data_IF_031397513806
#
_entry.id   IF_031397513806
#
_cell.length_a   1.000
_cell.length_b   1.000
_cell.length_c   1.000
_cell.angle_alpha   90.00
_cell.angle_beta   90.00
_cell.angle_gamma   90.00
#
_symmetry.space_group_name_H-M   'P 1'
#
loop_
_entity.id
_entity.type
_entity.pdbx_description
1 polymer ?
#
# COMPACT_ATOMS: atom_id res chain seq x y z
N UNK A 1 -11.73 -5.59 -24.53
CA UNK A 1 -11.01 -5.94 -23.39
C UNK A 1 -11.96 -6.56 -21.80
N UNK A 2 -11.08 -8.00 -21.82
CA UNK A 2 -12.23 -8.57 -20.31
C UNK A 2 -11.18 -8.33 -19.26
N UNK A 3 -11.63 -7.65 -17.93
CA UNK A 3 -10.83 -7.10 -17.24
C UNK A 3 -11.51 -8.07 -15.67
N UNK A 4 -10.66 -9.52 -15.17
CA UNK A 4 -10.90 -9.68 -13.91
C UNK A 4 -10.32 -9.10 -12.80
N UNK A 5 -11.65 -8.35 -12.19
CA UNK A 5 -10.96 -7.83 -10.54
C UNK A 5 -10.69 -8.86 -9.12
N UNK A 6 -10.04 -9.20 -9.00
CA UNK A 6 -10.00 -10.08 -7.72
C UNK A 6 -10.22 -9.12 -6.40
N UNK A 7 -11.25 -9.35 -5.61
CA UNK A 7 -11.57 -8.78 -4.25
C UNK A 7 -11.97 -9.83 -3.51
N UNK A 8 -11.92 -8.62 -2.26
CA UNK A 8 -12.31 -9.51 -0.98
C UNK A 8 -11.29 -10.12 -0.19
N UNK A 9 -11.66 -11.73 -0.01
CA UNK A 9 -10.66 -12.53 1.15
C UNK A 9 -11.11 -12.65 2.55
N UNK A 10 -9.87 -12.97 3.13
CA UNK A 10 -10.04 -13.31 4.67
C UNK A 10 -9.38 -12.21 5.57
N UNK A 11 -8.92 -10.67 5.24
CA UNK A 11 -8.43 -9.64 6.13
C UNK A 11 -9.32 -8.95 6.37
N UNK A 12 -8.79 -8.05 7.59
CA UNK A 12 -9.82 -7.24 8.26
C UNK A 12 -10.15 -6.00 6.62
N UNK A 13 -9.88 -6.28 6.28
CA UNK A 13 -10.05 -4.88 5.01
C UNK A 13 -10.66 -5.65 4.25
N UNK A 14 -11.33 -6.30 3.85
CA UNK A 14 -12.64 -7.35 3.29
C UNK A 14 -13.52 -6.63 2.29
N UNK A 15 -14.04 -5.23 3.16
CA UNK A 15 -15.14 -4.41 2.73
C UNK A 15 -14.46 -3.46 1.74
N UNK A 16 -13.22 -2.76 2.05
CA UNK A 16 -12.57 -2.36 1.42
C UNK A 16 -12.27 -2.30 0.32
N UNK A 17 -11.43 -3.78 0.47
CA UNK A 17 -11.38 -4.58 -1.30
C UNK A 17 -12.43 -4.28 -2.01
N UNK A 18 -13.51 -4.67 -1.61
CA UNK A 18 -14.72 -5.08 -1.84
C UNK A 18 -15.78 -3.36 -3.16
N UNK A 19 -15.31 -2.68 -2.09
CA UNK A 19 -15.50 -1.17 -2.33
C UNK A 19 -14.96 -0.74 -3.70
N UNK A 20 -13.56 -0.92 -3.37
CA UNK A 20 -12.45 -0.60 -4.31
C UNK A 20 -13.02 -1.65 -5.75
N UNK A 21 -12.91 -2.96 -5.76
CA UNK A 21 -13.83 -3.14 -7.05
C UNK A 21 -14.74 -3.17 -7.76
N UNK A 22 -15.64 -2.79 -6.54
CA UNK A 22 -17.13 -2.29 -7.26
C UNK A 22 -17.20 -0.63 -8.08
N UNK A 23 -16.25 -0.08 -7.74
CA UNK A 23 -15.54 1.35 -8.32
C UNK A 23 -14.50 1.01 -9.51
N UNK A 24 -13.87 0.44 -9.65
CA UNK A 24 -13.04 0.18 -10.92
C UNK A 24 -13.90 -0.87 -11.90
N UNK A 25 -14.05 -1.81 -11.43
CA UNK A 25 -15.61 -2.41 -12.18
C UNK A 25 -16.39 -1.39 -13.28
N UNK A 26 -17.04 -0.64 -12.19
CA UNK A 26 -17.80 0.37 -12.97
C UNK A 26 -17.44 1.15 -13.79
N UNK A 27 -16.13 2.15 -13.39
CA UNK A 27 -15.22 2.87 -14.48
C UNK A 27 -15.02 2.28 -15.61
N UNK A 28 -14.05 0.92 -15.41
CA UNK A 28 -14.26 0.16 -16.87
C UNK A 28 -14.99 -0.06 -17.73
N UNK A 29 -15.68 -0.70 -17.22
CA UNK A 29 -17.31 -0.79 -18.19
C UNK A 29 -18.19 0.65 -18.42
N UNK A 30 -17.53 1.81 -17.68
CA UNK A 30 -18.01 3.16 -18.65
C UNK A 30 -17.00 3.32 -19.70
N UNK A 31 -15.52 2.99 -19.43
CA UNK A 31 -14.94 3.32 -20.60
C UNK A 31 -14.79 1.81 -21.60
N UNK A 32 -15.57 1.44 -21.76
CA UNK A 32 -15.98 -0.02 -22.85
C UNK A 32 -15.51 -1.22 -22.47
N UNK A 33 -14.97 -1.21 -21.20
CA UNK A 33 -14.36 -2.68 -20.90
C UNK A 33 -14.97 -3.81 -20.64
N UNK A 34 -15.10 -4.68 -20.54
CA UNK A 34 -15.76 -6.12 -20.03
C UNK A 34 -15.38 -6.42 -18.64
N UNK A 35 -15.92 -6.11 -17.65
CA UNK A 35 -15.27 -6.15 -16.20
C UNK A 35 -16.23 -7.11 -15.42
N UNK A 36 -15.75 -8.36 -14.51
CA UNK A 36 -15.84 -9.11 -13.67
C UNK A 36 -15.11 -8.97 -12.47
N UNK A 37 -15.86 -8.96 -11.46
CA UNK A 37 -15.41 -9.83 -9.82
C UNK A 37 -15.39 -10.73 -9.38
N UNK A 38 -14.26 -11.11 -9.21
CA UNK A 38 -14.10 -12.52 -8.56
C UNK A 38 -13.98 -12.45 -6.82
N UNK A 39 -13.96 -13.54 -5.88
CA UNK A 39 -13.18 -13.53 -5.05
C UNK A 39 -12.17 -14.58 -4.87
N UNK A 40 -11.35 -14.51 -4.10
CA UNK A 40 -10.42 -15.85 -4.06
C UNK A 40 -11.24 -17.05 -3.28
N UNK A 41 -10.63 -17.69 -3.97
CA UNK A 41 -11.14 -19.51 -4.16
C UNK A 41 -11.18 -19.92 -5.34
N UNK A 42 -12.14 -21.68 -5.04
CA UNK A 42 -12.06 -22.27 -6.57
C UNK A 42 -12.50 -21.73 -7.53
N UNK A 43 -13.37 -20.71 -7.60
CA UNK A 43 -13.68 -19.91 -9.10
C UNK A 43 -12.50 -18.94 -9.10
N UNK A 44 -11.53 -18.13 -8.62
CA UNK A 44 -10.63 -18.08 -9.32
C UNK A 44 -9.78 -18.49 -9.96
N UNK A 45 -9.54 -19.97 -9.68
CA UNK A 45 -8.71 -20.85 -9.83
C UNK A 45 -9.31 -21.38 -11.84
N UNK A 46 -10.51 -21.46 -11.82
CA UNK A 46 -11.61 -21.57 -12.90
C UNK A 46 -10.93 -20.51 -14.16
N UNK A 47 -10.91 -19.65 -13.72
CA UNK A 47 -10.29 -18.31 -14.35
C UNK A 47 -9.11 -17.74 -14.76
N UNK A 48 -8.21 -19.03 -13.76
CA UNK A 48 -6.47 -19.04 -14.05
C UNK A 48 -6.63 -19.92 -14.89
N UNK A 49 -7.26 -21.07 -15.94
CA UNK A 49 -7.12 -22.27 -15.75
C UNK A 49 -6.65 -22.25 -18.02
N UNK A 50 -5.77 -22.21 -17.84
CA UNK A 50 -5.52 -22.13 -19.65
C UNK A 50 -6.68 -22.63 -19.98
N UNK A 51 -7.34 -21.68 -21.40
CA UNK A 51 -7.95 -22.21 -22.44
C UNK A 51 -8.30 -23.45 -22.89
N UNK A 52 -7.73 -24.19 -22.83
CA UNK A 52 -7.28 -25.75 -23.37
C UNK A 52 -7.89 -26.61 -22.37
N UNK A 53 -7.95 -26.51 -21.35
CA UNK A 53 -8.52 -27.61 -20.32
C UNK A 53 -9.81 -28.13 -20.68
N UNK A 54 -9.64 -29.37 -20.97
CA UNK A 54 -11.02 -30.22 -21.34
C UNK A 54 -12.55 -30.22 -20.25
N UNK A 55 -12.65 -29.44 -19.57
CA UNK A 55 -13.67 -29.51 -18.53
C UNK A 55 -14.07 -27.76 -19.00
N UNK A 56 -13.93 -26.89 -19.83
CA UNK A 56 -14.55 -25.63 -19.92
C UNK A 56 -15.64 -25.71 -20.55
N UNK A 57 -16.77 -25.53 -19.74
CA UNK A 57 -18.29 -25.49 -19.85
C UNK A 57 -18.39 -24.31 -20.66
N UNK A 58 -19.65 -24.52 -21.57
CA UNK A 58 -20.00 -23.28 -22.60
C UNK A 58 -19.78 -21.99 -22.39
N UNK A 59 -19.57 -21.58 -21.21
CA UNK A 59 -19.12 -20.05 -20.75
C UNK A 59 -18.07 -19.74 -20.66
N UNK A 60 -16.85 -19.57 -21.81
CA UNK A 60 -15.22 -20.07 -22.31
C UNK A 60 -15.28 -18.47 -22.03
N UNK A 61 -15.72 -17.52 -20.93
CA UNK A 61 -14.96 -16.10 -20.41
C UNK A 61 -13.90 -16.15 -19.62
N UNK A 62 -12.52 -15.50 -20.60
CA UNK A 62 -11.15 -15.62 -19.92
C UNK A 62 -10.83 -13.99 -20.43
N UNK A 63 -10.04 -13.58 -19.26
CA UNK A 63 -9.72 -12.21 -19.03
C UNK A 63 -8.47 -12.12 -19.69
N UNK A 64 -8.46 -10.92 -20.51
CA UNK A 64 -7.54 -10.70 -20.99
C UNK A 64 -6.20 -9.76 -20.26
N UNK A 65 -6.72 -9.78 -18.88
CA UNK A 65 -5.76 -9.20 -17.63
C UNK A 65 -6.46 -8.95 -15.88
N UNK A 66 -5.72 -9.45 -15.41
CA UNK A 66 -6.53 -9.54 -14.27
C UNK A 66 -5.73 -8.27 -13.11
N UNK A 67 -6.90 -7.50 -12.49
CA UNK A 67 -6.46 -6.57 -11.38
C UNK A 67 -6.81 -7.10 -9.94
N UNK A 68 -5.75 -7.36 -9.22
CA UNK A 68 -5.85 -7.77 -8.21
C UNK A 68 -5.57 -6.71 -7.29
N UNK A 69 -7.33 -6.44 -6.10
CA UNK A 69 -7.52 -5.57 -5.92
C UNK A 69 -7.97 -5.95 -3.89
N UNK A 70 -7.25 -7.54 -3.70
CA UNK A 70 -7.63 -7.70 -2.36
C UNK A 70 -6.33 -7.13 -1.57
N UNK A 71 -6.96 -6.56 -0.61
CA UNK A 71 -6.20 -6.26 0.31
C UNK A 71 -5.62 -6.82 1.49
N UNK A 72 -4.44 -6.55 2.35
CA UNK A 72 -3.92 -7.73 2.89
C UNK A 72 -2.63 -8.49 2.73
N UNK A 73 -2.68 -9.35 3.27
CA UNK A 73 -1.36 -10.70 3.27
C UNK A 73 -2.22 -11.24 1.85
N UNK A 74 -3.50 -11.62 1.47
CA UNK A 74 -3.31 -12.80 0.32
C UNK A 74 -3.17 -11.75 -0.90
N UNK A 75 -3.58 -10.07 -0.73
CA UNK A 75 -2.87 -9.48 -1.85
C UNK A 75 -1.52 -8.64 -2.13
N UNK A 76 -0.78 -8.53 -1.22
CA UNK A 76 0.46 -7.49 -0.68
C UNK A 76 1.56 -8.05 -0.84
N UNK A 77 1.31 -9.26 0.00
CA UNK A 77 2.81 -10.23 0.15
C UNK A 77 3.33 -11.04 -0.87
N UNK A 78 2.61 -11.00 -2.31
CA UNK A 78 3.42 -11.43 -3.02
C UNK A 78 2.94 -12.42 -3.57
N UNK A 79 2.13 -13.44 -2.62
CA UNK A 79 1.62 -14.94 -2.76
C UNK A 79 0.65 -15.27 -4.18
N UNK A 80 -0.58 -13.70 -3.88
CA UNK A 80 -1.07 -14.06 -5.35
C UNK A 80 -0.97 -13.40 -6.18
N UNK A 81 0.24 -12.98 -6.68
CA UNK A 81 1.48 -12.41 -7.51
C UNK A 81 2.01 -13.53 -8.28
N UNK A 82 2.40 -14.56 -7.26
CA UNK A 82 3.32 -15.70 -7.73
C UNK A 82 2.32 -16.65 -8.25
N UNK A 83 1.16 -16.55 -8.22
CA UNK A 83 -0.22 -17.38 -8.61
C UNK A 83 -0.23 -16.92 -9.71
N UNK A 84 -0.83 -15.67 -10.02
CA UNK A 84 -0.93 -15.03 -11.65
C UNK A 84 0.35 -14.70 -12.07
N UNK A 85 1.32 -15.31 -11.90
CA UNK A 85 2.45 -15.29 -12.76
C UNK A 85 2.27 -16.85 -13.28
N UNK A 86 2.06 -17.96 -12.90
CA UNK A 86 2.37 -19.17 -12.75
C UNK A 86 0.64 -18.88 -13.88
N UNK A 87 -0.27 -18.37 -13.70
CA UNK A 87 -1.32 -18.69 -14.88
C UNK A 87 -0.75 -18.16 -16.50
N UNK A 88 0.57 -16.84 -16.37
CA UNK A 88 0.42 -16.55 -17.26
C UNK A 88 -0.30 -15.51 -17.89
N UNK A 89 -1.80 -15.02 -17.47
CA UNK A 89 -2.61 -14.27 -17.48
C UNK A 89 -2.11 -12.57 -17.32
N UNK A 90 -1.41 -12.11 -17.66
CA UNK A 90 -1.26 -10.42 -17.68
C UNK A 90 -2.24 -9.82 -15.97
N UNK A 91 -1.52 -8.96 -15.40
CA UNK A 91 -1.95 -8.44 -14.41
C UNK A 91 -1.24 -6.98 -13.63
N UNK A 92 -2.35 -6.50 -13.22
CA UNK A 92 -1.78 -4.74 -12.84
C UNK A 92 -1.15 -4.74 -11.31
N UNK A 93 -0.07 -4.32 -11.44
CA UNK A 93 0.55 -3.90 -10.73
C UNK A 93 2.08 -4.63 -10.17
N UNK A 94 2.60 -4.47 -8.94
CA UNK A 94 3.90 -4.71 -8.98
C UNK A 94 4.06 -6.58 -8.84
N UNK A 95 4.96 -7.36 -9.41
CA UNK A 95 5.72 -8.91 -9.51
C UNK A 95 5.53 -8.96 -7.89
N UNK A 96 5.92 -10.54 -7.63
CA UNK A 96 5.79 -10.86 -6.45
C UNK A 96 7.12 -10.57 -5.49
N UNK A 97 7.75 -10.26 -5.98
CA UNK A 97 9.13 -9.51 -5.42
C UNK A 97 9.21 -8.76 -4.78
N UNK A 98 8.54 -7.21 -5.92
CA UNK A 98 7.93 -6.12 -5.09
C UNK A 98 6.94 -5.94 -4.69
N UNK A 99 6.32 -6.81 -4.19
CA UNK A 99 5.08 -6.97 -3.29
C UNK A 99 5.79 -7.33 -1.92
N UNK A 100 6.69 -7.99 -1.73
CA UNK A 100 7.58 -9.23 -0.97
C UNK A 100 8.55 -7.91 0.12
N UNK A 101 9.10 -6.77 -0.60
CA UNK A 101 9.93 -6.25 -0.81
C UNK A 101 9.53 -5.14 0.19
N UNK A 102 8.12 -4.68 -0.35
CA UNK A 102 7.31 -3.38 0.27
C UNK A 102 6.01 -4.03 1.34
N UNK A 103 5.89 -5.43 1.76
CA UNK A 103 5.00 -5.74 2.72
C UNK A 103 5.48 -6.12 4.25
N UNK A 104 6.98 -6.48 4.13
CA UNK A 104 8.13 -5.79 5.43
C UNK A 104 8.83 -4.47 5.27
N UNK A 105 8.12 -3.73 5.83
CA UNK A 105 8.23 -2.45 6.70
C UNK A 105 9.53 -1.92 6.77
N UNK A 106 10.35 -3.24 7.57
CA UNK A 106 12.00 -3.29 8.05
C UNK A 106 12.94 -3.40 6.78
N UNK A 107 12.37 -4.11 5.49
CA UNK A 107 13.18 -4.25 4.78
C UNK A 107 13.35 -3.14 3.63
N UNK A 108 11.51 -3.17 3.13
CA UNK A 108 11.60 -1.75 2.62
C UNK A 108 12.50 -0.28 2.91
N UNK A 109 12.26 -0.17 4.32
CA UNK A 109 13.09 0.94 5.22
C UNK A 109 14.66 0.79 4.98
N UNK A 110 14.83 -0.26 5.01
CA UNK A 110 16.32 -0.47 4.92
C UNK A 110 16.61 -0.11 3.51
N UNK A 111 15.85 -1.00 2.34
CA UNK A 111 16.75 -0.72 1.18
C UNK A 111 16.21 0.73 0.54
N UNK A 112 15.45 1.32 0.69
CA UNK A 112 15.18 2.48 0.46
C UNK A 112 16.53 2.95 1.26
N UNK A 113 16.84 3.11 2.38
CA UNK A 113 17.75 4.36 2.56
C UNK A 113 19.18 3.59 2.07
N UNK A 114 19.66 2.24 1.44
CA UNK A 114 21.09 2.31 0.62
C UNK A 114 21.00 3.22 -0.71
N UNK A 115 19.74 3.90 -1.04
CA UNK A 115 19.54 4.79 -2.12
C UNK A 115 19.22 5.77 -1.86
N UNK A 116 19.53 5.96 -0.42
CA UNK A 116 19.82 7.56 0.01
C UNK A 116 18.47 8.10 0.32
N UNK A 117 17.27 7.46 0.51
CA UNK A 117 16.17 8.13 1.12
C UNK A 117 16.24 7.70 2.87
N UNK A 118 15.66 8.94 3.21
CA UNK A 118 15.88 9.07 4.10
C UNK A 118 14.73 8.40 5.11
N UNK A 119 14.67 7.80 6.11
CA UNK A 119 12.81 6.97 7.06
C UNK A 119 13.72 6.97 8.44
N UNK A 120 12.77 7.21 9.09
CA UNK A 120 12.94 7.27 10.52
C UNK A 120 13.65 6.49 11.09
N UNK A 121 14.60 6.35 11.66
CA UNK A 121 15.35 5.34 12.80
C UNK A 121 14.88 4.71 13.90
N UNK A 122 14.54 3.42 13.10
CA UNK A 122 13.61 1.95 14.10
C UNK A 122 14.75 0.69 14.31
N UNK A 123 13.97 0.09 14.91
CA UNK A 123 14.26 -1.37 15.98
C UNK A 123 13.11 -2.50 15.33
N UNK A 124 13.49 -3.67 15.10
CA UNK A 124 12.47 -4.70 15.79
C UNK A 124 12.72 -5.77 16.18
N UNK A 125 11.30 -5.41 17.07
CA UNK A 125 11.18 -6.23 17.90
C UNK A 125 10.67 -7.65 17.61
N UNK A 126 11.00 -9.29 17.53
CA UNK A 126 10.20 -10.14 17.80
C UNK A 126 9.29 -10.73 18.99
N UNK A 127 8.18 -10.97 19.01
CA UNK A 127 7.59 -11.86 19.93
C UNK A 127 8.68 -12.58 21.08
N UNK A 128 9.21 -13.64 20.07
CA UNK A 128 10.24 -14.94 20.44
C UNK A 128 10.88 -13.63 21.15
N UNK A 129 11.40 -12.83 20.94
CA UNK A 129 12.90 -12.15 21.26
C UNK A 129 12.26 -11.75 23.18
N UNK A 130 11.18 -10.81 23.02
CA UNK A 130 10.68 -10.49 24.05
C UNK A 130 10.29 -11.26 25.34
N UNK A 131 9.84 -12.67 25.03
CA UNK A 131 9.63 -13.72 25.59
C UNK A 131 10.87 -13.78 26.25
N UNK A 132 11.96 -13.95 25.47
CA UNK A 132 13.48 -14.94 26.35
C UNK A 132 13.94 -13.79 27.20
N UNK A 133 13.96 -12.15 26.58
CA UNK A 133 15.00 -11.40 27.53
C UNK A 133 14.16 -10.07 28.64
N UNK A 134 12.44 -10.48 27.96
CA UNK A 134 11.88 -9.97 28.59
C UNK A 134 11.54 -8.14 28.01
N UNK A 135 10.85 -7.38 28.37
CA UNK A 135 9.91 -6.20 27.59
C UNK A 135 11.10 -5.35 28.06
N UNK A 136 11.33 -5.00 29.44
CA UNK A 136 11.79 -4.01 30.03
C UNK A 136 13.54 -3.62 29.53
N UNK A 137 14.28 -4.52 29.39
CA UNK A 137 15.60 -4.80 28.98
C UNK A 137 15.77 -3.80 27.86
N UNK A 138 14.84 -4.82 26.76
CA UNK A 138 14.66 -4.63 25.24
C UNK A 138 14.52 -2.81 25.01
N UNK A 139 13.34 -2.55 25.77
CA UNK A 139 12.43 -0.93 25.88
C UNK A 139 13.72 -0.33 26.07
N UNK A 140 14.38 -0.59 26.96
CA UNK A 140 15.20 0.58 27.67
C UNK A 140 16.21 0.68 26.65
N UNK A 141 16.44 -0.01 25.97
CA UNK A 141 18.02 -0.50 25.20
C UNK A 141 17.25 0.67 23.71
N UNK A 142 16.09 0.15 23.04
CA UNK A 142 15.35 1.13 22.24
C UNK A 142 15.56 2.43 22.73
N UNK A 143 15.13 2.87 23.34
CA UNK A 143 14.94 4.12 23.46
C UNK A 143 16.20 4.87 24.14
N UNK A 144 17.19 4.44 24.39
CA UNK A 144 18.52 4.86 24.28
C UNK A 144 18.95 5.51 23.03
N UNK A 145 18.11 4.53 22.36
CA UNK A 145 18.99 5.01 20.87
C UNK A 145 17.67 5.85 20.12
N UNK A 146 16.13 5.75 19.79
CA UNK A 146 15.01 6.03 19.23
C UNK A 146 14.52 7.44 19.99
N UNK A 147 15.06 7.85 20.90
CA UNK A 147 14.39 8.87 21.78
C UNK A 147 12.93 8.38 22.76
N UNK A 148 12.15 9.47 23.06
CA UNK A 148 11.37 9.42 24.08
C UNK A 148 9.76 9.57 23.13
N UNK A 149 9.33 9.85 22.06
CA UNK A 149 8.65 9.84 21.08
C UNK A 149 9.03 8.82 20.34
N UNK A 150 8.45 7.76 20.10
CA UNK A 150 8.45 6.98 19.00
C UNK A 150 6.82 6.52 18.81
N UNK A 151 6.86 5.77 17.25
CA UNK A 151 5.62 5.36 16.66
C UNK A 151 5.89 3.65 16.79
N UNK A 152 5.00 2.34 17.26
CA UNK A 152 5.50 1.53 17.05
C UNK A 152 3.99 1.13 15.95
N UNK A 153 4.48 -0.07 15.22
CA UNK A 153 3.11 -0.63 14.48
C UNK A 153 4.26 -2.08 14.15
N UNK A 154 2.96 -2.92 13.37
CA UNK A 154 3.60 -4.41 12.91
C UNK A 154 4.17 -4.06 11.64
N UNK A 155 4.85 -4.63 11.32
CA UNK A 155 6.49 -4.76 10.50
C UNK A 155 5.43 -5.14 9.32
N UNK A 156 4.49 -6.39 8.90
CA UNK A 156 3.68 -6.66 7.50
C UNK A 156 2.20 -5.94 8.43
N UNK A 157 1.42 -5.78 7.66
CA UNK A 157 0.18 -5.54 7.72
C UNK A 157 -0.29 -4.33 6.72
N UNK A 158 -1.63 -3.80 6.45
CA UNK A 158 -1.74 -1.88 6.25
C UNK A 158 -2.82 -1.38 7.21
N UNK A 159 -3.76 -0.14 6.48
CA UNK A 159 -4.72 0.09 7.22
C UNK A 159 -4.44 0.52 8.94
N UNK A 160 -3.32 0.92 8.73
CA UNK A 160 -2.74 1.27 10.38
C UNK A 160 -3.25 0.65 11.43
N UNK A 161 -3.72 -1.01 11.36
CA UNK A 161 -3.62 -1.83 12.23
C UNK A 161 -2.47 -2.09 13.44
N UNK A 162 -2.70 -2.22 15.02
CA UNK A 162 -1.46 -2.50 15.68
C UNK A 162 -0.91 -0.82 15.42
N UNK A 163 -0.71 -0.10 15.07
CA UNK A 163 -0.23 1.16 15.41
C UNK A 163 -0.82 1.96 16.36
N UNK A 164 0.44 2.51 16.97
CA UNK A 164 0.70 3.70 18.24
C UNK A 164 1.47 4.51 18.23
N UNK A 165 0.83 5.96 17.80
CA UNK A 165 1.80 7.20 18.49
C UNK A 165 1.80 7.39 20.00
N UNK A 166 3.01 7.08 20.14
CA UNK A 166 3.42 7.52 21.86
C UNK A 166 4.24 8.98 22.12
N UNK A 167 3.40 9.55 22.39
CA UNK A 167 3.98 11.11 23.08
C UNK A 167 4.99 10.92 24.28
N UNK A 168 4.90 9.61 24.87
CA UNK A 168 5.84 9.63 25.89
C UNK A 168 5.89 7.91 26.31
N UNK A 169 7.22 7.33 26.43
CA UNK A 169 7.32 6.01 26.82
C UNK A 169 6.52 4.65 27.81
N UNK A 170 5.66 6.10 28.43
CA UNK A 170 5.64 5.15 29.33
C UNK A 170 4.25 4.06 29.47
N UNK A 171 4.02 4.09 28.00
CA UNK A 171 2.77 3.21 27.45
C UNK A 171 3.76 2.22 26.62
N UNK A 172 4.85 2.27 26.05
CA UNK A 172 5.38 1.34 25.03
C UNK A 172 5.22 -0.37 25.25
N UNK A 173 5.11 -0.78 26.55
CA UNK A 173 4.54 -1.89 26.84
C UNK A 173 3.26 -2.86 26.26
N UNK A 174 2.15 -1.44 26.25
CA UNK A 174 0.90 -1.64 25.95
C UNK A 174 1.00 -1.82 24.29
N UNK A 175 1.56 -0.61 23.64
CA UNK A 175 1.94 -0.51 22.45
C UNK A 175 2.23 -1.74 21.53
N UNK A 176 3.01 -2.31 22.21
CA UNK A 176 3.65 -3.46 21.56
C UNK A 176 2.91 -4.78 21.84
N UNK A 177 2.38 -4.58 22.87
CA UNK A 177 0.93 -5.63 23.34
C UNK A 177 0.39 -5.83 22.13
N UNK A 178 -0.50 -4.54 21.58
CA UNK A 178 -1.26 -4.12 20.62
C UNK A 178 -0.70 -4.53 19.26
N UNK A 179 0.69 -4.13 18.86
CA UNK A 179 1.23 -4.45 17.78
C UNK A 179 1.65 -5.89 17.50
N UNK A 180 1.84 -6.64 18.30
CA UNK A 180 2.05 -8.07 18.37
C UNK A 180 0.30 -8.84 18.03
N UNK A 181 -0.74 -8.42 18.67
CA UNK A 181 -1.74 -8.76 17.87
C UNK A 181 -2.11 -8.81 16.50
N UNK A 182 -1.01 -8.24 15.66
CA UNK A 182 -1.60 -8.40 14.08
C UNK A 182 -0.12 -9.16 13.83
N UNK A 183 0.88 -9.00 14.23
CA UNK A 183 2.17 -9.42 14.20
C UNK A 183 2.95 -10.10 14.83
N UNK A 184 3.73 -11.07 14.93
CA UNK A 184 4.63 -11.72 15.06
C UNK A 184 6.35 -10.57 15.46
N UNK A 185 6.26 -10.00 14.74
CA UNK A 185 7.28 -8.72 14.38
C UNK A 185 6.42 -7.58 14.52
N UNK A 186 7.26 -6.79 15.52
CA UNK A 186 6.67 -5.27 15.77
C UNK A 186 8.04 -3.94 15.22
N UNK A 187 8.12 -2.90 14.75
CA UNK A 187 8.42 -2.08 14.23
C UNK A 187 8.15 -0.82 15.48
N UNK A 188 9.83 -0.61 15.73
CA UNK A 188 9.90 0.82 17.09
C UNK A 188 10.06 1.46 16.19
N UNK A 189 9.81 2.57 15.79
CA UNK A 189 10.56 3.73 14.99
C UNK A 189 10.41 5.31 15.67
N UNK A 190 11.25 5.92 15.74
CA UNK A 190 11.64 7.60 16.45
C UNK A 190 10.26 8.30 15.25
N UNK A 191 9.61 9.27 16.25
CA UNK A 191 8.69 10.18 15.80
C UNK A 191 9.27 11.31 14.84
N UNK A 192 8.53 11.24 13.45
CA UNK A 192 9.32 12.46 13.22
C UNK A 192 7.61 13.44 13.18
N UNK A 193 8.20 14.36 13.28
CA UNK A 193 7.13 15.75 13.25
C UNK A 193 7.06 16.42 11.67
N UNK A 194 5.71 16.33 11.48
CA UNK A 194 5.83 17.14 9.70
C UNK A 194 4.13 17.14 9.62
N UNK A 195 4.59 17.38 8.04
CA UNK A 195 3.02 16.81 6.88
C UNK A 195 2.77 15.26 6.52
N UNK A 196 1.62 14.69 6.58
CA UNK A 196 1.81 13.48 6.32
C UNK A 196 1.57 13.80 4.94
N UNK A 197 1.91 12.95 3.77
CA UNK A 197 1.97 12.76 2.73
C UNK A 197 1.47 11.00 2.25
N UNK A 198 0.13 10.96 1.30
CA UNK A 198 0.82 9.84 0.53
C UNK A 198 0.94 10.48 -1.37
N UNK A 199 1.72 9.94 -1.73
CA UNK A 199 2.08 9.82 -2.98
C UNK A 199 1.96 8.85 -4.08
N UNK A 200 1.08 8.85 -4.84
CA UNK A 200 0.60 7.74 -5.63
C UNK A 200 1.40 7.83 -7.40
N UNK A 201 1.90 6.75 -7.42
CA UNK A 201 2.91 6.98 -8.72
C UNK A 201 1.64 5.66 -9.64
N UNK A 202 2.16 6.40 -10.72
CA UNK A 202 1.51 5.52 -12.60
C UNK A 202 3.20 5.58 -13.27
N UNK A 203 3.38 4.04 -13.51
CA UNK A 203 4.36 3.66 -14.47
C UNK A 203 3.42 2.99 -15.48
N UNK A 204 2.75 3.56 -16.55
CA UNK A 204 2.00 3.01 -17.87
C UNK A 204 3.09 2.96 -18.84
N UNK A 205 4.34 2.31 -18.34
CA UNK A 205 5.36 2.39 -19.54
C UNK A 205 5.94 2.69 -20.47
N UNK A 206 5.99 4.44 -19.84
CA UNK A 206 6.37 5.42 -20.22
C UNK A 206 7.13 6.16 -19.30
N UNK A 207 7.91 5.49 -18.55
CA UNK A 207 8.24 6.01 -17.03
C UNK A 207 7.58 6.50 -15.96
N UNK A 208 8.09 5.99 -15.07
CA UNK A 208 7.32 6.52 -13.65
C UNK A 208 6.99 7.73 -13.23
N UNK A 209 5.91 8.31 -12.96
CA UNK A 209 5.22 9.52 -12.74
C UNK A 209 4.65 9.66 -11.34
N UNK A 210 4.92 10.83 -10.62
CA UNK A 210 4.43 10.73 -9.72
C UNK A 210 3.25 12.17 -9.64
N UNK A 211 2.02 11.57 -8.80
CA UNK A 211 0.89 12.29 -9.23
C UNK A 211 1.07 12.93 -7.96
N UNK A 212 -0.12 14.26 -8.28
CA UNK A 212 0.01 15.00 -7.25
C UNK A 212 -0.34 14.86 -5.86
N UNK A 213 0.56 15.08 -4.82
CA UNK A 213 0.78 14.62 -3.56
C UNK A 213 -0.27 14.67 -2.65
N UNK A 214 -1.12 13.98 -1.93
CA UNK A 214 -2.19 14.06 -1.23
C UNK A 214 -1.70 14.31 0.34
N UNK A 215 -2.10 15.50 0.83
CA UNK A 215 -2.25 15.63 2.22
C UNK A 215 -3.28 15.14 3.14
N UNK A 216 -2.64 14.68 4.28
CA UNK A 216 -3.34 14.04 5.27
C UNK A 216 -3.34 14.62 6.34
N UNK A 217 -4.67 15.19 6.75
CA UNK A 217 -4.47 15.93 8.22
C UNK A 217 -5.73 15.60 8.66
N UNK A 218 -5.39 15.11 10.31
CA UNK A 218 -6.35 14.38 11.16
C UNK A 218 -6.37 15.42 12.34
N UNK A 219 -7.79 15.26 12.88
CA UNK A 219 -8.35 16.33 14.12
C UNK A 219 -7.40 15.32 15.36
N UNK A 220 -7.05 13.84 14.96
CA UNK A 220 -6.51 12.80 15.98
C UNK A 220 -5.15 13.29 16.17
N UNK A 221 -4.13 12.64 16.70
CA UNK A 221 -2.79 12.52 16.76
C UNK A 221 -2.48 11.37 15.81
N UNK A 222 -2.97 10.65 15.20
CA UNK A 222 -2.62 9.21 14.47
C UNK A 222 -3.80 9.52 13.70
N UNK A 223 -3.13 8.99 12.44
CA UNK A 223 -4.17 8.29 11.05
C UNK A 223 -4.32 7.28 11.17
N UNK A 224 -5.09 6.91 12.24
CA UNK A 224 -5.28 5.74 11.99
C UNK A 224 -6.45 4.75 11.21
N UNK A 225 -7.02 3.80 11.53
CA UNK A 225 -8.15 2.64 10.61
C UNK A 225 -9.45 3.63 10.21
N UNK A 226 -9.97 4.20 11.18
CA UNK A 226 -11.06 5.13 11.44
C UNK A 226 -10.86 6.48 10.47
N UNK A 227 -9.66 7.29 11.46
CA UNK A 227 -9.48 8.21 10.27
C UNK A 227 -9.17 7.94 8.47
N UNK A 228 -8.75 6.72 8.67
CA UNK A 228 -9.09 6.84 6.81
C UNK A 228 -10.10 6.27 6.45
N UNK A 229 -11.19 5.55 7.05
CA UNK A 229 -12.00 5.06 6.43
C UNK A 229 -13.47 5.39 6.65
N UNK A 230 -13.21 6.34 7.83
CA UNK A 230 -15.00 6.79 8.23
C UNK A 230 -14.91 8.53 7.82
N UNK A 231 -15.66 8.65 7.10
CA UNK A 231 -16.43 10.12 6.28
C UNK A 231 -15.86 11.25 7.40
N UNK A 232 -15.44 11.97 7.88
CA UNK A 232 -14.74 13.21 8.02
C UNK A 232 -14.16 13.12 9.41
N UNK A 233 -13.52 11.94 9.62
CA UNK A 233 -12.01 12.06 10.92
C UNK A 233 -11.00 12.31 10.38
N UNK A 234 -10.67 12.31 8.49
CA UNK A 234 -9.76 13.25 8.00
C UNK A 234 -9.81 13.80 6.98
N UNK A 235 -9.29 15.28 6.79
CA UNK A 235 -9.19 15.87 5.73
C UNK A 235 -8.12 15.57 4.58
N UNK A 236 -8.78 15.75 3.56
CA UNK A 236 -7.23 15.82 2.36
C UNK A 236 -7.11 16.72 1.73
N UNK A 237 -6.03 16.96 1.10
CA UNK A 237 -5.88 18.30 0.58
C UNK A 237 -5.13 18.02 -0.87
N UNK A 238 -5.21 18.31 -2.13
CA UNK A 238 -4.73 17.56 -2.86
C UNK A 238 -4.95 19.00 -3.92
N UNK A 239 -3.35 19.40 -4.59
CA UNK A 239 -2.36 18.90 -4.21
C UNK A 239 -2.05 19.52 -2.32
N UNK A 240 -1.07 18.72 -1.83
CA UNK A 240 -0.56 18.87 -0.61
C UNK A 240 -0.19 20.72 -0.34
N UNK A 241 -0.55 21.41 0.76
CA UNK A 241 -0.53 22.89 1.23
C UNK A 241 1.15 22.91 1.77
N UNK A 242 1.85 22.37 0.87
CA UNK A 242 3.17 23.04 1.36
C UNK A 242 4.12 23.80 -0.11
N UNK A 243 5.23 23.73 -0.03
CA UNK A 243 6.07 24.98 -0.83
C UNK A 243 6.14 24.07 -2.21
N UNK A 244 6.32 24.62 -3.42
CA UNK A 244 6.79 23.66 -4.31
C UNK A 244 7.51 23.00 -4.10
N UNK A 245 8.97 23.77 -3.83
CA UNK A 245 10.13 22.72 -3.48
C UNK A 245 10.19 21.82 -3.00
N UNK A 246 9.38 21.85 -1.64
CA UNK A 246 9.05 20.70 -0.76
C UNK A 246 7.78 19.50 -1.22
N UNK A 247 7.19 20.01 -2.23
CA UNK A 247 6.11 18.87 -3.07
C UNK A 247 7.42 18.01 -3.79
N UNK A 248 7.93 18.75 -4.82
CA UNK A 248 9.01 18.14 -6.04
C UNK A 248 9.93 17.24 -4.91
N UNK A 249 10.65 17.83 -3.69
CA UNK A 249 11.66 16.83 -3.26
C UNK A 249 10.71 15.48 -2.88
N UNK A 250 9.77 15.60 -2.06
CA UNK A 250 8.62 14.97 -1.75
C UNK A 250 8.03 13.62 -2.77
N UNK A 251 8.12 14.17 -4.59
CA UNK A 251 7.44 13.43 -5.37
C UNK A 251 9.32 12.42 -5.82
N UNK A 252 9.98 13.32 -6.19
CA UNK A 252 11.38 12.46 -6.14
C UNK A 252 11.51 11.29 -5.39
N UNK A 253 11.44 11.46 -3.92
CA UNK A 253 11.26 10.50 -2.86
C UNK A 253 10.65 9.36 -2.91
N UNK A 254 9.23 9.37 -3.73
CA UNK A 254 8.58 8.28 -3.61
C UNK A 254 8.93 7.80 -4.75
N UNK A 255 9.19 8.57 -5.86
CA UNK A 255 9.90 7.83 -7.38
C UNK A 255 11.05 6.90 -6.84
N UNK A 256 11.96 7.30 -6.21
CA UNK A 256 13.33 6.90 -5.85
C UNK A 256 12.79 5.36 -4.94
N UNK A 257 11.90 5.85 -4.19
CA UNK A 257 11.26 4.19 -3.45
C UNK A 257 10.74 3.58 -4.11
N UNK A 258 9.67 4.28 -4.87
CA UNK A 258 8.92 2.78 -6.17
C UNK A 258 9.78 2.31 -7.16
N UNK A 259 11.27 2.56 -7.48
CA UNK A 259 12.43 1.84 -7.89
C UNK A 259 13.01 1.16 -7.22
N UNK A 260 13.26 1.68 -5.66
CA UNK A 260 14.38 1.48 -5.13
C UNK A 260 13.38 -0.53 -4.62
N UNK A 261 12.25 -0.30 -4.32
CA UNK A 261 11.28 -1.13 -4.19
C UNK A 261 11.07 -2.47 -5.43
N UNK A 262 11.68 -1.78 -6.46
CA UNK A 262 10.91 -2.63 -8.10
C UNK A 262 9.61 -2.86 -8.09
N UNK A 263 8.62 -1.58 -7.90
CA UNK A 263 7.63 -1.75 -7.77
C UNK A 263 7.34 -1.53 -9.46
N UNK A 264 6.08 -1.69 -9.96
CA UNK A 264 5.66 -1.22 -11.08
C UNK A 264 4.06 -0.76 -11.32
N UNK A 265 3.80 -0.44 -12.31
CA UNK A 265 2.53 0.31 -13.10
C UNK A 265 1.79 1.02 -11.61
N UNK A 266 1.32 0.67 -10.59
CA UNK A 266 0.79 1.41 -9.35
C UNK A 266 1.31 1.13 -8.17
N UNK A 267 1.28 2.35 -7.54
CA UNK A 267 1.71 2.42 -6.18
C UNK A 267 1.56 3.62 -5.32
N UNK A 268 1.64 3.40 -3.96
CA UNK A 268 1.41 4.59 -3.16
C UNK A 268 2.05 4.56 -2.08
N UNK A 269 3.09 5.59 -2.04
CA UNK A 269 4.24 5.96 -1.51
C UNK A 269 3.60 7.05 0.02
N UNK A 270 3.79 6.53 1.26
CA UNK A 270 3.33 7.28 2.33
C UNK A 270 4.48 7.53 2.77
N UNK A 271 4.96 9.03 3.28
CA UNK A 271 6.09 9.88 3.63
C UNK A 271 5.30 10.51 4.68
N UNK A 272 6.08 11.77 5.43
CA UNK A 272 6.41 12.47 6.35
C UNK A 272 7.23 13.74 5.72
N UNK A 273 7.08 14.73 5.44
CA UNK A 273 7.78 16.34 5.42
C UNK A 273 7.81 17.03 6.19
N UNK A 274 8.96 16.93 6.76
CA UNK A 274 9.54 17.64 7.75
C UNK A 274 9.36 19.02 7.75
N UNK A 275 9.62 20.32 9.19
CA UNK A 275 9.81 21.81 8.91
C UNK A 275 10.19 22.26 7.78
N UNK A 276 11.55 21.72 7.38
CA UNK A 276 12.70 21.96 6.50
C UNK A 276 12.40 21.50 5.01
N UNK A 277 11.33 20.74 4.76
CA UNK A 277 10.77 20.52 4.02
C UNK A 277 12.03 18.96 3.09
N UNK A 278 12.56 18.15 4.12
CA UNK A 278 12.58 16.94 4.14
C UNK A 278 11.89 15.76 3.98
N UNK A 279 11.56 15.04 3.16
CA UNK A 279 10.78 13.87 3.16
C UNK A 279 11.56 12.74 3.98
N UNK A 280 10.60 12.29 4.35
CA UNK A 280 10.78 10.69 5.25
C UNK A 280 10.25 9.21 4.67
N UNK A 281 10.61 8.43 4.18
CA UNK A 281 10.09 7.64 4.09
C UNK A 281 9.36 6.46 5.26
N UNK A 282 7.93 6.38 4.84
CA UNK A 282 7.13 5.56 5.91
C UNK A 282 6.81 4.03 5.86
N UNK A 283 6.48 4.09 4.54
CA UNK A 283 6.00 2.76 3.77
C UNK A 283 5.49 2.89 2.20
N UNK A 284 5.20 1.52 1.54
CA UNK A 284 4.79 1.59 0.26
C UNK A 284 3.77 0.19 0.38
N UNK A 285 3.05 1.00 -0.19
CA UNK A 285 1.61 0.44 -0.80
C UNK A 285 1.83 -0.66 -2.23
N UNK A 286 1.10 -1.46 -2.59
CA UNK A 286 1.57 -1.97 -3.87
C UNK A 286 0.02 -2.26 -4.15
N UNK A 287 -0.96 -2.39 -3.31
CA UNK A 287 -2.22 -2.28 -3.78
C UNK A 287 -3.23 -1.17 -3.19
N UNK A 288 -2.61 0.31 -3.83
CA UNK A 288 -3.70 1.22 -2.96
C UNK A 288 -5.10 1.06 -3.16
N UNK A 289 -5.98 1.39 -2.45
CA UNK A 289 -7.62 1.53 -2.47
C UNK A 289 -7.96 2.37 -3.81
N UNK A 290 -8.74 1.98 -3.78
CA UNK A 290 -9.87 2.76 -4.78
C UNK A 290 -11.25 3.41 -4.55
N UNK A 291 -11.50 3.06 -3.48
CA UNK A 291 -12.99 3.48 -2.63
C UNK A 291 -12.78 5.17 -2.64
N UNK A 292 -13.88 5.81 -2.69
CA UNK A 292 -14.56 7.07 -3.14
C UNK A 292 -13.38 8.32 -2.29
N UNK A 293 -13.23 7.86 -1.07
CA UNK A 293 -12.41 8.60 -0.15
C UNK A 293 -10.58 7.97 -0.26
N UNK A 294 -10.36 7.21 -1.01
CA UNK A 294 -9.03 6.35 -1.34
C UNK A 294 -8.25 7.71 -2.11
N UNK A 295 -6.93 7.55 -1.37
CA UNK A 295 -5.89 8.71 -1.98
C UNK A 295 -5.39 8.52 -3.96
N UNK A 296 -5.50 7.31 -4.40
CA UNK A 296 -4.96 7.13 -5.91
C UNK A 296 -6.30 7.85 -6.50
N UNK A 297 -7.27 7.74 -6.52
CA UNK A 297 -8.33 8.10 -6.77
C UNK A 297 -8.33 9.65 -7.24
N UNK A 298 -8.48 10.44 -5.88
CA UNK A 298 -8.33 12.04 -5.55
C UNK A 298 -6.99 12.54 -6.18
N UNK A 299 -5.76 11.94 -6.37
CA UNK A 299 -4.84 11.94 -6.75
C UNK A 299 -4.98 12.41 -8.30
N UNK A 300 -5.24 11.24 -9.00
CA UNK A 300 -5.91 11.26 -10.35
C UNK A 300 -6.67 12.10 -10.95
N UNK A 301 -7.81 12.51 -9.92
CA UNK A 301 -8.84 13.42 -10.59
C UNK A 301 -8.22 14.70 -10.77
N UNK A 302 -7.27 15.35 -8.96
CA UNK A 302 -6.59 16.34 -8.64
C UNK A 302 -5.61 16.60 -10.36
N UNK A 303 -4.89 15.22 -10.77
CA UNK A 303 -4.14 15.69 -12.02
C UNK A 303 -4.61 16.06 -13.48
N UNK A 304 -5.73 16.31 -13.16
CA UNK A 304 -7.10 16.66 -14.27
C UNK A 304 -7.43 14.95 -15.17
N UNK A 305 -7.33 14.07 -14.58
CA UNK A 305 -7.52 12.88 -15.41
C UNK A 305 -8.62 12.29 -14.94
N UNK A 306 -9.28 11.44 -16.07
CA UNK A 306 -10.95 10.85 -15.78
C UNK A 306 -10.13 9.12 -15.43
N UNK A 307 -10.66 8.68 -14.37
CA UNK A 307 -10.68 7.79 -13.76
C UNK A 307 -10.93 6.67 -14.26
N UNK A 308 -11.92 6.34 -15.25
CA UNK A 308 -12.62 5.23 -16.23
C UNK A 308 -11.25 4.99 -17.44
N UNK A 309 -10.88 6.17 -17.97
CA UNK A 309 -9.64 6.39 -18.75
C UNK A 309 -7.85 5.92 -18.18
N UNK A 310 -8.02 6.82 -16.98
CA UNK A 310 -6.93 6.15 -16.51
C UNK A 310 -6.68 4.73 -15.97
N UNK A 311 -7.61 4.19 -15.45
CA UNK A 311 -7.76 2.52 -15.18
C UNK A 311 -7.79 1.69 -16.49
N UNK A 312 -8.09 2.15 -17.83
CA UNK A 312 -8.41 1.42 -18.57
C UNK A 312 -7.12 1.12 -19.26
N UNK A 313 -5.97 2.32 -19.34
CA UNK A 313 -4.51 2.69 -19.47
C UNK A 313 -3.76 1.47 -18.14
N UNK A 314 -4.01 1.65 -17.61
CA UNK A 314 -3.13 0.61 -16.73
C UNK A 314 -3.33 -0.57 -16.79
N UNK A 315 -4.75 -1.12 -17.09
CA UNK A 315 -4.67 -2.79 -17.89
C UNK A 315 -4.09 -2.91 -19.18
N UNK A 316 -4.02 -1.65 -20.56
CA UNK A 316 -3.48 -2.32 -21.10
C UNK A 316 -2.22 -1.99 -21.30
N UNK A 317 -1.26 -1.67 -20.09
CA UNK A 317 0.43 -1.19 -19.34
C UNK A 317 0.17 -2.37 -19.24
N UNK A 318 -0.48 -3.24 -18.68
CA UNK A 318 -0.36 -4.94 -17.48
C UNK A 318 0.02 -5.57 -19.16
N UNK A 319 -1.06 -5.97 -19.70
CA UNK A 319 -1.03 -6.08 -21.29
C UNK A 319 0.25 -6.02 -22.12
N UNK A 320 1.07 -5.00 -22.01
CA UNK A 320 2.07 -4.40 -22.85
C UNK A 320 3.69 -4.78 -22.26
N UNK A 321 3.24 -5.33 -21.14
CA UNK A 321 4.92 -5.40 -20.35
C UNK A 321 4.81 -6.99 -19.97
N UNK A 322 3.69 -8.10 -20.22
CA UNK A 322 3.65 -9.46 -19.64
C UNK A 322 4.66 -9.96 -20.79
#
# INVERSE_FOLDING_TARGET
MRVLVIAGGVSHERDVSLSSAARVVDALKSAGAEARTVEPGEQLLRYLEPAAAENQAADSWQPDVVWPLAHGAIGEDGGLQDLLIGSGIPFVGSSSEGARLAWDKSVAKSLVARHGLLTPDSAVLSRELIKQIGSDGAIKQILTRLGDRVVVKPVAGGSAQGLTVLPAVSELGEALAHGFSYSDRVLVERHVDGTELAISILDLGFGARALPPVEISTAARQFGYLERYVPGESQFYVPARLSLAAIGRAQDAALLAHSALRLSQISRIDLIVDSEGTPWFLEANVVPGMTETSLLPQAVIADGERLSETYLEICRSAIRHS
#
